data_IF_777718936219
#
_entry.id   IF_777718936219
#
_cell.length_a   1.000
_cell.length_b   1.000
_cell.length_c   1.000
_cell.angle_alpha   90.00
_cell.angle_beta   90.00
_cell.angle_gamma   90.00
#
_symmetry.space_group_name_H-M   'P 1'
#
loop_
_entity.id
_entity.type
_entity.pdbx_description
1 polymer ?
#
# COMPACT_ATOMS: atom_id res chain seq x y z
N UNK A 1 -0.47 -10.92 2.75
CA UNK A 1 0.20 -11.03 1.47
C UNK A 1 1.53 -9.85 1.20
N UNK A 2 2.67 -10.57 0.97
CA UNK A 2 3.99 -10.13 0.48
C UNK A 2 4.31 -9.36 -0.48
N UNK A 3 4.90 -8.37 -0.21
CA UNK A 3 5.13 -7.27 -1.86
C UNK A 3 5.61 -8.00 -2.65
N UNK A 4 6.39 -9.48 -2.77
CA UNK A 4 6.47 -9.94 -3.92
C UNK A 4 4.91 -10.66 -4.47
N UNK A 5 4.48 -11.26 -3.64
CA UNK A 5 3.19 -11.71 -4.36
C UNK A 5 2.33 -10.93 -4.89
N UNK A 6 1.95 -9.55 -4.19
CA UNK A 6 1.75 -8.21 -4.80
C UNK A 6 2.37 -8.05 -6.07
N UNK A 7 3.47 -7.99 -6.04
CA UNK A 7 4.37 -7.55 -7.78
C UNK A 7 3.80 -8.77 -8.27
N UNK A 8 4.29 -9.84 -8.28
CA UNK A 8 3.48 -10.85 -9.53
C UNK A 8 2.00 -10.75 -9.82
N UNK A 9 0.89 -10.66 -8.94
CA UNK A 9 -0.04 -10.46 -9.14
C UNK A 9 -0.72 -8.97 -9.94
N UNK A 10 0.06 -8.17 -9.90
CA UNK A 10 -0.19 -6.75 -10.63
C UNK A 10 0.74 -6.51 -11.84
N UNK A 11 2.15 -7.59 -11.86
CA UNK A 11 3.04 -7.85 -13.16
C UNK A 11 3.47 -6.43 -13.24
N UNK A 12 3.95 -5.85 -11.71
CA UNK A 12 4.91 -4.82 -11.71
C UNK A 12 6.37 -5.29 -10.59
N UNK A 13 7.48 -4.20 -10.65
CA UNK A 13 8.69 -5.11 -10.14
C UNK A 13 8.40 -4.45 -8.65
N UNK A 14 9.31 -5.39 -8.33
CA UNK A 14 8.87 -5.27 -6.55
C UNK A 14 9.13 -4.06 -6.18
N UNK A 15 10.43 -2.70 -6.62
CA UNK A 15 10.05 -1.44 -6.03
C UNK A 15 9.44 -0.48 -6.80
N UNK A 16 8.69 -0.72 -7.58
CA UNK A 16 7.44 0.17 -7.84
C UNK A 16 6.47 -0.31 -7.15
N UNK A 17 5.94 -1.68 -6.61
CA UNK A 17 5.05 -1.64 -5.33
C UNK A 17 5.46 -1.13 -3.70
N UNK A 18 6.69 -1.33 -3.97
CA UNK A 18 7.69 -0.17 -2.47
C UNK A 18 7.18 0.98 -2.97
N UNK A 19 7.87 1.60 -4.02
CA UNK A 19 7.40 3.02 -4.10
C UNK A 19 5.83 3.46 -3.90
N UNK A 20 4.71 2.67 -4.80
CA UNK A 20 3.12 3.07 -4.22
C UNK A 20 3.35 2.91 -2.98
N UNK A 21 3.90 1.91 -1.96
CA UNK A 21 3.24 2.08 -0.58
C UNK A 21 3.87 3.10 0.36
N UNK A 22 5.20 3.47 -0.28
CA UNK A 22 5.18 4.87 0.00
C UNK A 22 4.55 5.85 0.05
N UNK A 23 4.15 6.06 -1.29
CA UNK A 23 3.63 7.54 -1.69
C UNK A 23 2.17 7.30 -1.14
N UNK A 24 1.66 5.94 -0.89
CA UNK A 24 0.19 5.51 0.24
C UNK A 24 0.18 5.83 1.53
N UNK A 25 1.12 5.70 1.74
CA UNK A 25 1.63 6.32 2.79
C UNK A 25 1.74 7.54 3.67
N UNK A 26 2.66 8.54 2.78
CA UNK A 26 2.48 9.84 2.74
C UNK A 26 1.40 10.35 2.32
N UNK A 27 0.21 10.00 1.58
CA UNK A 27 -0.82 10.81 1.50
C UNK A 27 -1.58 10.59 2.58
N UNK A 28 -1.40 9.20 3.12
CA UNK A 28 -2.46 9.03 4.48
C UNK A 28 -1.85 9.71 5.81
N UNK A 29 -0.57 9.75 5.86
CA UNK A 29 -0.24 10.59 7.04
C UNK A 29 0.55 9.20 7.91
N UNK A 30 0.70 8.30 7.37
CA UNK A 30 0.81 6.62 7.90
C UNK A 30 1.80 6.31 7.68
N UNK A 31 2.45 5.20 8.72
CA UNK A 31 3.85 4.50 9.06
C UNK A 31 4.06 2.79 8.53
N UNK A 32 2.63 2.91 8.72
CA UNK A 32 2.45 1.16 8.72
C UNK A 32 1.06 0.73 7.93
N UNK A 33 1.37 -0.47 7.08
CA UNK A 33 -0.15 -0.91 6.70
C UNK A 33 -0.98 -0.99 7.36
N UNK A 34 -1.40 -1.77 8.65
CA UNK A 34 -2.30 -1.21 9.65
C UNK A 34 -3.09 -0.23 9.63
N UNK A 35 -2.39 1.17 9.67
CA UNK A 35 -2.96 2.39 10.05
C UNK A 35 -3.37 2.74 8.81
N UNK A 36 -3.20 2.35 7.52
CA UNK A 36 -3.41 3.17 6.37
C UNK A 36 -4.72 2.24 5.71
N UNK A 37 -4.98 0.50 6.03
CA UNK A 37 -6.24 -0.29 6.00
C UNK A 37 -7.21 0.70 6.84
N UNK A 38 -7.13 0.91 7.97
CA UNK A 38 -8.31 1.71 9.27
C UNK A 38 -8.45 2.83 8.39
N UNK A 39 -7.92 3.63 7.96
CA UNK A 39 -8.19 5.16 7.84
C UNK A 39 -8.81 4.83 6.06
N UNK A 40 -8.10 4.12 5.32
CA UNK A 40 -8.67 3.61 3.66
C UNK A 40 -10.05 3.36 4.01
N UNK A 41 -10.58 2.51 4.94
CA UNK A 41 -11.97 2.27 5.45
C UNK A 41 -12.63 3.08 5.96
N UNK A 42 -12.27 3.72 6.73
CA UNK A 42 -12.84 5.09 7.95
C UNK A 42 -13.39 6.19 6.65
N UNK A 43 -12.38 6.28 5.29
CA UNK A 43 -12.85 6.74 4.73
C UNK A 43 -13.51 6.60 3.71
N UNK A 44 -14.08 5.38 3.27
CA UNK A 44 -14.74 4.52 2.21
C UNK A 44 -13.82 4.71 1.12
N UNK A 45 -12.64 4.49 1.10
CA UNK A 45 -11.96 4.38 -0.19
C UNK A 45 -11.41 3.23 -0.61
N UNK A 46 -11.89 1.82 -0.05
CA UNK A 46 -12.42 0.31 -0.38
C UNK A 46 -13.28 0.12 0.53
#
# INVERSE_FOLDING_TARGET
MSVNQIAEEIKRSKDSVKCYRKSLFLKLGVSKISEAIAIATHHKLI
#
